data_IF_944731912959
#
_entry.id   IF_944731912959
#
_cell.length_a   1.000
_cell.length_b   1.000
_cell.length_c   1.000
_cell.angle_alpha   90.00
_cell.angle_beta   90.00
_cell.angle_gamma   90.00
#
_symmetry.space_group_name_H-M   'P 1'
#
loop_
_entity.id
_entity.type
_entity.pdbx_description
1 polymer ?
#
# COMPACT_ATOMS: atom_id res chain seq x y z
N UNK A 1 1.58 14.66 2.46
CA UNK A 1 0.75 14.13 3.44
C UNK A 1 1.40 12.93 4.51
N UNK A 2 2.55 12.61 4.22
CA UNK A 2 3.35 12.34 5.22
C UNK A 2 4.12 13.02 5.60
N UNK A 3 4.97 13.70 5.20
CA UNK A 3 5.54 14.72 6.19
C UNK A 3 4.99 15.92 7.01
N UNK A 4 3.94 15.83 7.14
CA UNK A 4 2.72 16.91 7.54
C UNK A 4 1.93 15.49 8.59
N UNK A 5 2.24 14.48 8.39
CA UNK A 5 1.54 13.02 9.60
C UNK A 5 0.38 13.42 9.33
N UNK A 6 -0.37 13.60 8.45
CA UNK A 6 -1.22 12.43 8.02
C UNK A 6 -1.10 11.04 7.85
N UNK A 7 -0.51 10.62 7.38
CA UNK A 7 -0.26 9.34 7.42
C UNK A 7 1.09 8.97 7.50
N UNK A 8 1.47 7.68 8.26
CA UNK A 8 2.63 6.93 8.34
C UNK A 8 2.75 6.29 6.89
N UNK A 9 4.07 6.67 6.48
CA UNK A 9 4.43 5.56 5.44
C UNK A 9 6.04 5.98 5.12
N UNK A 10 6.83 5.29 5.59
CA UNK A 10 8.20 4.86 6.17
C UNK A 10 9.22 4.65 4.51
N UNK A 11 8.19 4.82 3.50
CA UNK A 11 9.01 3.76 2.10
C UNK A 11 8.82 4.88 0.90
N UNK A 12 7.59 5.19 1.20
CA UNK A 12 7.02 6.22 0.16
C UNK A 12 8.00 7.43 -0.59
N UNK A 13 8.92 7.80 0.31
CA UNK A 13 10.30 8.15 -0.05
C UNK A 13 11.53 7.77 -1.39
N UNK A 14 11.73 6.71 -1.09
CA UNK A 14 12.48 6.16 -2.09
C UNK A 14 11.79 5.73 -3.53
N UNK A 15 10.45 6.08 -3.51
CA UNK A 15 9.46 6.44 -4.81
C UNK A 15 9.38 7.48 -5.28
N UNK A 16 9.50 8.64 -4.27
CA UNK A 16 8.84 9.93 -4.70
C UNK A 16 10.01 10.98 -4.16
N UNK A 17 10.89 10.95 -5.30
CA UNK A 17 11.72 12.25 -5.16
C UNK A 17 11.51 13.78 -4.67
N UNK A 18 9.84 14.21 -4.89
CA UNK A 18 9.76 15.62 -4.67
C UNK A 18 8.40 15.24 -4.23
N UNK A 19 8.54 16.21 -2.81
CA UNK A 19 7.45 16.65 -2.18
C UNK A 19 6.45 17.50 -2.81
N UNK A 20 5.17 17.64 -3.55
CA UNK A 20 4.21 18.93 -3.87
C UNK A 20 3.27 19.29 -2.67
N UNK A 21 3.35 20.66 -2.44
CA UNK A 21 2.98 21.46 -1.62
C UNK A 21 1.81 20.96 -2.03
N UNK A 22 0.47 20.71 -1.58
CA UNK A 22 -0.84 20.53 -1.82
C UNK A 22 -1.82 21.20 -0.62
N UNK A 23 -2.59 21.87 -0.64
CA UNK A 23 -3.84 22.83 -0.08
C UNK A 23 -4.38 21.40 0.45
N UNK A 24 -4.91 22.18 2.17
CA UNK A 24 -5.08 21.39 3.24
C UNK A 24 -6.21 20.55 2.86
N UNK A 25 -7.39 20.90 2.48
CA UNK A 25 -8.89 19.97 1.76
C UNK A 25 -8.00 18.69 1.01
N UNK A 26 -7.24 19.07 0.23
CA UNK A 26 -6.59 17.93 -0.87
C UNK A 26 -6.26 17.07 -0.11
N UNK A 27 -5.23 17.29 0.80
CA UNK A 27 -4.35 16.82 1.63
C UNK A 27 -5.46 15.81 2.76
N UNK A 28 -6.46 16.43 3.16
CA UNK A 28 -7.58 15.63 3.93
C UNK A 28 -7.93 14.57 2.77
N UNK A 29 -8.34 15.38 1.81
CA UNK A 29 -8.83 13.72 0.75
C UNK A 29 -8.27 12.52 0.52
N UNK A 30 -6.62 12.85 0.55
CA UNK A 30 -5.74 12.02 0.51
C UNK A 30 -5.84 10.82 1.29
N UNK A 31 -5.24 11.63 2.59
CA UNK A 31 -6.09 10.76 4.09
C UNK A 31 -6.75 9.99 3.91
N UNK A 32 -8.18 10.33 3.56
CA UNK A 32 -9.61 9.87 3.83
C UNK A 32 -9.49 8.91 2.79
N UNK A 33 -8.70 8.90 1.31
CA UNK A 33 -8.68 7.42 0.55
C UNK A 33 -8.00 6.57 1.19
N UNK A 34 -6.62 6.84 1.65
CA UNK A 34 -5.71 5.83 2.11
C UNK A 34 -6.02 4.93 3.41
N UNK A 35 -6.99 5.73 4.18
CA UNK A 35 -7.27 5.46 5.69
C UNK A 35 -8.28 4.15 5.09
N UNK A 36 -9.28 4.81 4.29
CA UNK A 36 -10.73 3.87 3.82
C UNK A 36 -10.27 2.62 3.75
N UNK A 37 -9.41 2.43 2.26
CA UNK A 37 -8.55 1.58 1.87
C UNK A 37 -7.58 0.74 2.82
N UNK A 38 -7.06 1.41 3.32
CA UNK A 38 -6.22 0.14 4.44
C UNK A 38 -6.93 -0.51 5.44
N UNK A 39 -8.18 0.54 6.06
CA UNK A 39 -9.23 -0.32 7.01
C UNK A 39 -9.78 -1.04 6.23
N UNK A 40 -10.18 -1.29 4.83
CA UNK A 40 -11.03 -2.49 4.15
C UNK A 40 -9.76 -3.42 4.24
N UNK A 41 -8.70 -3.39 3.62
CA UNK A 41 -7.45 -4.41 3.42
C UNK A 41 -7.38 -5.07 4.78
N UNK A 42 -7.44 -4.66 6.09
CA UNK A 42 -7.01 -4.80 7.53
C UNK A 42 -8.16 -5.82 7.64
N UNK A 43 -9.74 -5.41 7.11
CA UNK A 43 -10.63 -5.73 7.89
C UNK A 43 -10.38 -7.36 6.85
N UNK A 44 -10.09 -7.43 5.36
CA UNK A 44 -10.52 -8.34 4.82
C UNK A 44 -9.35 -9.50 5.09
N UNK A 45 -8.08 -8.92 5.43
CA UNK A 45 -6.67 -9.58 6.08
C UNK A 45 -6.81 -10.40 7.59
N UNK A 46 -7.89 -9.74 8.30
CA UNK A 46 -8.37 -10.35 9.48
C UNK A 46 -9.46 -11.14 9.43
N UNK A 47 -10.46 -11.35 8.37
CA UNK A 47 -11.40 -11.76 7.87
C UNK A 47 -11.50 -13.85 8.58
N UNK A 48 -11.99 -14.09 9.27
CA UNK A 48 -11.59 -15.51 8.78
C UNK A 48 -10.23 -16.12 10.19
N UNK A 49 -9.70 -15.02 10.79
CA UNK A 49 -8.72 -15.54 11.53
C UNK A 49 -9.68 -16.47 12.94
N UNK A 50 -8.97 -17.49 13.41
CA UNK A 50 -9.51 -18.37 14.20
C UNK A 50 -10.16 -19.32 13.82
N UNK A 51 -10.76 -19.49 12.95
CA UNK A 51 -11.54 -20.83 12.07
C UNK A 51 -10.35 -21.96 12.01
N UNK A 52 -10.74 -22.87 11.89
CA UNK A 52 -10.26 -23.84 11.03
C UNK A 52 -9.76 -24.12 9.54
N UNK A 53 -10.73 -23.20 8.86
CA UNK A 53 -10.50 -22.72 7.32
C UNK A 53 -10.03 -21.57 7.28
N UNK A 54 -8.72 -21.55 7.50
CA UNK A 54 -7.77 -20.36 7.03
C UNK A 54 -7.30 -20.38 5.67
N UNK A 55 -8.01 -19.93 5.09
CA UNK A 55 -7.73 -19.30 3.63
C UNK A 55 -6.26 -18.71 3.39
N UNK A 56 -5.56 -19.01 2.59
CA UNK A 56 -4.46 -18.02 2.04
C UNK A 56 -4.83 -17.24 0.90
N UNK A 57 -4.51 -15.40 1.77
CA UNK A 57 -5.30 -14.53 0.95
C UNK A 57 -4.36 -13.82 0.46
N UNK A 58 -5.00 -13.32 -1.22
CA UNK A 58 -4.16 -12.69 -2.00
C UNK A 58 -5.03 -11.18 -2.12
N UNK A 59 -3.76 -10.35 -2.39
CA UNK A 59 -4.27 -9.21 -3.19
C UNK A 59 -3.49 -8.68 -4.23
N UNK A 60 -4.22 -8.17 -5.15
CA UNK A 60 -3.79 -7.98 -6.34
C UNK A 60 -4.33 -6.45 -6.77
N UNK A 61 -2.92 -5.33 -6.45
CA UNK A 61 -3.73 -3.99 -7.16
C UNK A 61 -3.30 -3.48 -8.38
N UNK A 62 -4.26 -3.13 -8.88
CA UNK A 62 -4.27 -2.75 -10.25
C UNK A 62 -4.21 -1.01 -10.50
N UNK A 63 -2.98 -1.00 -11.13
CA UNK A 63 -2.76 0.73 -11.13
C UNK A 63 -1.69 0.87 -9.84
N UNK A 64 -0.72 0.48 -9.20
CA UNK A 64 -0.75 0.38 -8.32
C UNK A 64 0.35 1.64 -8.10
N UNK A 65 1.32 2.15 -8.86
CA UNK A 65 1.41 3.92 -9.29
C UNK A 65 2.64 3.81 -8.62
N UNK A 66 2.86 4.06 -7.38
CA UNK A 66 3.67 3.88 -6.01
C UNK A 66 3.50 4.03 -4.85
N UNK A 67 2.70 2.58 -4.90
CA UNK A 67 1.93 2.34 -3.70
C UNK A 67 3.05 1.35 -2.79
N UNK A 68 3.03 1.52 -1.53
CA UNK A 68 4.07 1.14 -0.56
C UNK A 68 3.45 0.17 0.67
N UNK A 69 2.17 0.14 0.76
CA UNK A 69 1.26 -0.49 1.30
C UNK A 69 1.54 -2.19 1.52
N UNK A 70 2.55 -2.90 0.77
CA UNK A 70 2.70 -4.26 0.61
C UNK A 70 3.99 -4.03 1.36
N UNK A 71 5.05 -2.83 1.65
CA UNK A 71 6.03 -2.82 2.84
C UNK A 71 5.99 -2.53 4.06
N UNK A 72 4.33 -1.59 4.17
CA UNK A 72 3.78 -1.14 5.43
C UNK A 72 3.41 -2.55 6.45
N UNK A 73 2.48 -3.54 5.53
CA UNK A 73 2.05 -4.21 5.76
C UNK A 73 2.78 -5.81 6.34
N UNK A 74 3.99 -6.05 5.72
CA UNK A 74 4.90 -6.93 5.90
C UNK A 74 5.25 -6.53 7.36
N UNK A 75 5.97 -5.19 7.50
CA UNK A 75 6.67 -4.47 8.92
C UNK A 75 5.87 -4.53 9.97
N UNK A 76 4.16 -4.64 9.64
CA UNK A 76 3.71 -4.48 10.89
C UNK A 76 3.13 -6.03 11.07
N UNK A 77 3.48 -7.03 10.43
CA UNK A 77 3.07 -8.88 10.10
C UNK A 77 1.95 -9.44 9.92
N UNK A 78 1.24 -8.32 8.90
CA UNK A 78 0.06 -8.43 8.40
C UNK A 78 0.43 -8.69 6.69
N UNK A 79 1.36 -9.03 6.39
CA UNK A 79 1.57 -9.37 4.63
C UNK A 79 0.24 -10.37 4.47
N UNK A 80 -0.04 -10.25 2.99
CA UNK A 80 -1.27 -11.24 2.86
C UNK A 80 -0.15 -12.99 2.02
N UNK A 81 -0.64 -13.73 1.86
CA UNK A 81 0.02 -14.89 1.31
C UNK A 81 0.81 -14.51 -0.77
N UNK A 82 -0.35 -13.86 -0.92
CA UNK A 82 0.53 -13.15 -1.91
C UNK A 82 0.03 -11.63 -2.41
N UNK A 83 0.77 -10.57 -2.18
CA UNK A 83 0.61 -9.44 -2.72
C UNK A 83 1.10 -9.14 -4.26
N UNK A 84 0.30 -8.88 -5.37
CA UNK A 84 0.64 -8.98 -6.76
C UNK A 84 0.20 -7.35 -7.29
N UNK A 85 1.39 -6.82 -7.92
CA UNK A 85 1.02 -5.28 -8.27
C UNK A 85 0.81 -5.28 -9.92
N UNK A 86 0.22 -4.99 -10.33
CA UNK A 86 0.33 -4.48 -11.87
C UNK A 86 -0.18 -3.03 -12.22
N UNK A 87 0.83 -2.55 -12.81
CA UNK A 87 0.66 -1.01 -13.52
C UNK A 87 1.03 -0.94 -15.03
N UNK A 88 0.89 -0.32 -15.57
CA UNK A 88 1.55 -0.26 -16.86
C UNK A 88 3.11 0.22 -16.75
N UNK A 89 3.64 -0.11 -18.53
CA UNK A 89 5.16 -0.72 -18.41
C UNK A 89 6.22 0.76 -17.52
N UNK A 90 5.33 2.29 -18.46
CA UNK A 90 5.92 3.18 -18.30
C UNK A 90 5.99 3.80 -16.53
N UNK A 91 4.98 3.42 -15.80
CA UNK A 91 4.65 3.57 -14.55
C UNK A 91 5.97 2.49 -13.75
N UNK A 92 6.52 1.56 -14.25
CA UNK A 92 6.85 0.47 -13.74
C UNK A 92 8.27 0.98 -13.72
N UNK A 93 8.85 1.41 -14.84
CA UNK A 93 10.45 1.89 -15.08
C UNK A 93 10.89 2.94 -14.17
N UNK A 94 10.08 3.59 -13.14
CA UNK A 94 10.07 4.41 -12.11
C UNK A 94 10.20 3.58 -10.51
N UNK A 95 9.23 2.77 -10.62
CA UNK A 95 10.10 1.93 -9.64
C UNK A 95 10.63 1.06 -9.04
N UNK A 96 11.58 1.02 -9.97
CA UNK A 96 12.61 0.09 -10.18
C UNK A 96 11.98 -1.73 -10.03
N UNK A 97 12.81 -2.48 -10.67
CA UNK A 97 12.52 -3.67 -10.71
C UNK A 97 12.98 -4.34 -9.46
N UNK A 98 12.12 -4.60 -8.20
CA UNK A 98 12.52 -5.65 -7.31
C UNK A 98 11.57 -6.72 -7.34
N UNK A 99 12.09 -7.50 -7.85
CA UNK A 99 11.77 -8.81 -8.41
C UNK A 99 12.41 -9.56 -7.00
N UNK A 100 11.87 -9.62 -6.09
CA UNK A 100 11.97 -10.62 -5.28
C UNK A 100 11.28 -11.90 -5.42
N UNK A 101 12.08 -13.42 -5.43
CA UNK A 101 12.35 -14.50 -5.60
C UNK A 101 11.21 -15.01 -4.95
N UNK A 102 10.33 -16.11 -5.17
CA UNK A 102 9.03 -16.95 -4.36
C UNK A 102 10.41 -17.72 -3.13
#
# INVERSE_FOLDING_TARGET
CVTKGYMKDDYVHHFVRRTTKRAPIINRGYYARWSVLRKLMLQFLNAGSGSDDQKRKQILSLGAGFDTTFFQLQDEGLAPYLYVELDFQEGNQQKGCHHQPL
#
